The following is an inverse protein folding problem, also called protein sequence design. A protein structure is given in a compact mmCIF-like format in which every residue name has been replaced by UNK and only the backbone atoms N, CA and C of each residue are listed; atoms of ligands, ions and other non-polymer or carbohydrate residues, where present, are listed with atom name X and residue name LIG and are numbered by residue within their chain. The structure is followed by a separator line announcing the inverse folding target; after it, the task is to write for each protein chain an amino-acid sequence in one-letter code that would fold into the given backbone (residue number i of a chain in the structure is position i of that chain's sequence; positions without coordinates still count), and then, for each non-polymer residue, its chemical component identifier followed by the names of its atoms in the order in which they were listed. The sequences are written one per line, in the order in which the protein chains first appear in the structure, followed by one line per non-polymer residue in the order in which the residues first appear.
data_IF_057767964280
#
_entry.id   IF_057767964280
#
_cell.length_a   1.000
_cell.length_b   1.000
_cell.length_c   1.000
_cell.angle_alpha   90.00
_cell.angle_beta   90.00
_cell.angle_gamma   90.00
#
_symmetry.space_group_name_H-M   'P 1'
#
loop_
_entity.id
_entity.type
_entity.pdbx_description
1 polymer ?
2 polymer ?
3 polymer ?
#
# COMPACT_ATOMS: atom_id res chain seq x y z
N UNK A 1 -13.82 1.29 7.93
CA UNK A 1 -12.54 0.66 8.25
C UNK A 1 -12.29 -0.53 7.34
N UNK A 2 -11.08 -1.07 7.38
CA UNK A 2 -10.67 -2.20 6.57
C UNK A 2 -10.61 -3.44 7.44
N UNK A 3 -11.27 -4.51 7.02
CA UNK A 3 -11.23 -5.76 7.77
C UNK A 3 -11.07 -6.94 6.83
N UNK A 4 -10.27 -7.91 7.28
CA UNK A 4 -10.08 -9.17 6.58
C UNK A 4 -10.58 -10.29 7.48
N UNK A 5 -11.53 -11.08 6.99
CA UNK A 5 -12.15 -12.14 7.77
C UNK A 5 -11.95 -13.46 7.05
N UNK A 6 -11.72 -14.52 7.81
CA UNK A 6 -11.44 -15.83 7.25
C UNK A 6 -12.61 -16.78 7.52
N UNK A 7 -12.51 -17.97 6.94
CA UNK A 7 -13.50 -19.03 7.16
C UNK A 7 -13.19 -19.77 8.46
N UNK A 8 -13.95 -20.83 8.70
CA UNK A 8 -13.81 -21.61 9.92
C UNK A 8 -12.61 -22.54 9.89
N UNK A 9 -12.43 -23.25 10.99
CA UNK A 9 -11.33 -24.19 11.12
C UNK A 9 -11.58 -25.44 10.27
N UNK A 10 -10.49 -26.12 9.94
CA UNK A 10 -10.54 -27.36 9.18
C UNK A 10 -9.74 -28.44 9.90
N UNK A 11 -10.26 -29.68 9.82
CA UNK A 11 -9.71 -30.82 10.55
C UNK A 11 -9.36 -31.83 9.44
N UNK A 12 -8.89 -31.30 8.31
CA UNK A 12 -8.56 -32.14 7.16
C UNK A 12 -7.48 -33.16 7.50
N UNK A 13 -7.69 -34.40 7.05
CA UNK A 13 -6.75 -35.48 7.26
C UNK A 13 -5.54 -35.32 6.35
N UNK A 14 -4.43 -36.02 6.65
CA UNK A 14 -3.27 -35.97 5.75
C UNK A 14 -3.61 -36.44 4.33
N UNK A 15 -3.03 -35.75 3.35
CA UNK A 15 -3.23 -36.06 1.95
C UNK A 15 -4.24 -35.17 1.26
N UNK A 16 -5.06 -34.45 2.01
CA UNK A 16 -6.09 -33.60 1.43
C UNK A 16 -5.53 -32.19 1.20
N UNK A 17 -6.41 -31.26 0.82
CA UNK A 17 -6.02 -29.89 0.56
C UNK A 17 -7.00 -28.95 1.25
N UNK A 18 -6.53 -27.75 1.56
CA UNK A 18 -7.34 -26.76 2.26
C UNK A 18 -7.89 -25.77 1.25
N UNK A 19 -8.92 -25.04 1.68
CA UNK A 19 -9.63 -24.05 0.87
C UNK A 19 -9.81 -22.79 1.70
N UNK A 20 -8.72 -22.28 2.25
CA UNK A 20 -8.80 -21.24 3.27
C UNK A 20 -9.12 -19.91 2.58
N UNK A 21 -10.29 -19.35 2.87
CA UNK A 21 -10.81 -18.19 2.16
C UNK A 21 -10.61 -16.94 3.00
N UNK A 22 -10.26 -15.84 2.33
CA UNK A 22 -10.00 -14.55 2.96
C UNK A 22 -10.88 -13.51 2.30
N UNK A 23 -11.92 -13.07 3.00
CA UNK A 23 -12.78 -12.00 2.52
C UNK A 23 -12.24 -10.66 2.98
N UNK A 24 -12.13 -9.73 2.04
CA UNK A 24 -11.60 -8.40 2.30
C UNK A 24 -12.70 -7.37 2.14
N UNK A 25 -12.85 -6.48 3.12
CA UNK A 25 -13.92 -5.48 3.07
C UNK A 25 -13.39 -4.15 3.57
N UNK A 26 -14.00 -3.08 3.07
CA UNK A 26 -13.64 -1.73 3.44
C UNK A 26 -12.62 -1.07 2.54
N UNK A 27 -12.16 -1.73 1.50
CA UNK A 27 -11.14 -1.18 0.61
C UNK A 27 -11.27 -1.85 -0.75
N UNK A 28 -10.64 -1.23 -1.75
CA UNK A 28 -10.69 -1.73 -3.12
C UNK A 28 -9.81 -2.96 -3.25
N UNK A 29 -10.45 -4.13 -3.42
CA UNK A 29 -9.72 -5.38 -3.43
C UNK A 29 -8.78 -5.47 -4.64
N UNK A 30 -9.20 -4.95 -5.78
CA UNK A 30 -8.28 -4.75 -6.89
C UNK A 30 -7.26 -3.69 -6.48
N UNK A 31 -5.98 -3.99 -6.70
CA UNK A 31 -4.93 -3.22 -6.07
C UNK A 31 -4.55 -3.82 -4.73
N UNK A 32 -3.55 -3.22 -4.12
CA UNK A 32 -2.90 -3.71 -2.88
C UNK A 32 -2.40 -5.13 -3.12
N UNK A 33 -2.26 -5.91 -2.05
CA UNK A 33 -1.78 -7.29 -2.16
C UNK A 33 -2.43 -8.12 -1.06
N UNK A 34 -2.46 -9.43 -1.28
CA UNK A 34 -2.95 -10.36 -0.26
C UNK A 34 -1.84 -11.37 0.01
N UNK A 35 -1.21 -11.27 1.16
CA UNK A 35 -0.18 -12.21 1.56
C UNK A 35 -0.76 -13.24 2.51
N UNK A 36 -0.21 -14.45 2.46
CA UNK A 36 -0.60 -15.54 3.35
C UNK A 36 0.63 -15.92 4.15
N UNK A 37 0.50 -15.89 5.48
CA UNK A 37 1.58 -16.21 6.40
C UNK A 37 1.04 -17.19 7.43
N UNK A 38 1.74 -18.30 7.64
CA UNK A 38 1.27 -19.29 8.61
C UNK A 38 2.14 -19.26 9.87
N UNK A 39 1.53 -19.65 10.98
CA UNK A 39 2.20 -19.69 12.27
C UNK A 39 1.86 -21.02 12.93
N UNK A 40 2.85 -21.89 13.04
CA UNK A 40 2.67 -23.11 13.81
C UNK A 40 2.59 -22.77 15.30
N UNK A 41 1.77 -23.49 16.07
CA UNK A 41 1.62 -23.15 17.50
C UNK A 41 2.89 -23.47 18.27
N UNK A 42 3.43 -22.45 18.94
CA UNK A 42 4.67 -22.56 19.66
C UNK A 42 5.90 -22.05 18.94
N UNK A 43 5.75 -21.59 17.70
CA UNK A 43 6.87 -21.09 16.90
C UNK A 43 6.50 -19.73 16.32
N UNK A 44 7.49 -19.09 15.69
CA UNK A 44 7.28 -17.79 15.11
C UNK A 44 6.60 -17.83 13.76
N UNK A 45 6.27 -16.65 13.25
CA UNK A 45 5.64 -16.54 11.94
C UNK A 45 6.65 -16.87 10.85
N UNK A 46 6.25 -17.72 9.91
CA UNK A 46 7.01 -17.95 8.69
C UNK A 46 6.06 -17.80 7.51
N UNK A 47 6.60 -17.30 6.41
CA UNK A 47 5.77 -16.77 5.34
C UNK A 47 5.23 -17.97 4.56
N UNK A 48 4.15 -17.77 3.81
CA UNK A 48 3.79 -18.72 2.76
C UNK A 48 3.89 -18.11 1.36
N UNK A 49 3.16 -17.03 1.07
CA UNK A 49 3.19 -16.50 -0.29
C UNK A 49 2.25 -15.33 -0.54
N UNK A 50 2.55 -14.44 -1.50
CA UNK A 50 1.60 -13.37 -1.80
C UNK A 50 0.98 -13.56 -3.18
N UNK A 51 -0.30 -13.20 -3.25
CA UNK A 51 -1.05 -13.04 -4.49
C UNK A 51 -1.35 -11.56 -4.71
N UNK A 52 -1.19 -11.13 -5.96
CA UNK A 52 -1.61 -9.81 -6.39
C UNK A 52 -2.97 -9.92 -7.05
N UNK A 53 -4.00 -9.25 -6.54
CA UNK A 53 -5.35 -9.41 -7.12
C UNK A 53 -5.48 -8.88 -8.54
N UNK A 54 -4.58 -8.01 -9.01
CA UNK A 54 -4.71 -7.46 -10.36
C UNK A 54 -4.36 -8.49 -11.42
N UNK A 55 -3.27 -9.23 -11.23
CA UNK A 55 -2.70 -10.04 -12.31
C UNK A 55 -2.74 -11.55 -12.06
N UNK A 56 -3.00 -11.99 -10.83
CA UNK A 56 -2.92 -13.41 -10.43
C UNK A 56 -1.56 -14.01 -10.78
N UNK A 57 -0.51 -13.30 -10.42
CA UNK A 57 0.84 -13.86 -10.37
C UNK A 57 1.19 -14.06 -8.91
N UNK A 58 1.76 -15.21 -8.60
CA UNK A 58 2.05 -15.59 -7.23
C UNK A 58 3.53 -15.34 -6.92
N UNK A 59 3.83 -15.31 -5.63
CA UNK A 59 5.21 -15.46 -5.18
C UNK A 59 5.15 -16.31 -3.91
N UNK A 60 5.50 -17.57 -4.05
CA UNK A 60 5.62 -18.47 -2.91
C UNK A 60 7.04 -18.43 -2.35
N UNK A 61 7.18 -18.91 -1.12
CA UNK A 61 8.51 -19.21 -0.62
C UNK A 61 9.04 -20.46 -1.32
N UNK A 62 10.36 -20.65 -1.24
CA UNK A 62 10.97 -21.80 -1.90
C UNK A 62 10.60 -23.11 -1.24
N UNK A 63 10.13 -23.08 0.01
CA UNK A 63 9.67 -24.30 0.67
C UNK A 63 8.30 -24.71 0.17
N UNK A 64 7.45 -23.75 -0.15
CA UNK A 64 6.06 -24.00 -0.52
C UNK A 64 5.84 -23.98 -2.03
N UNK A 65 6.91 -24.00 -2.82
CA UNK A 65 6.79 -23.96 -4.27
C UNK A 65 6.25 -25.30 -4.78
N UNK A 66 5.12 -25.26 -5.47
CA UNK A 66 4.53 -26.43 -6.07
C UNK A 66 3.38 -27.05 -5.30
N UNK A 67 3.25 -26.74 -4.01
CA UNK A 67 2.16 -27.28 -3.20
C UNK A 67 1.04 -26.28 -2.95
N UNK A 68 1.33 -24.98 -3.02
CA UNK A 68 0.38 -23.93 -2.66
C UNK A 68 0.00 -23.20 -3.92
N UNK A 69 -1.31 -22.98 -4.12
CA UNK A 69 -1.81 -22.19 -5.24
C UNK A 69 -2.80 -21.17 -4.71
N UNK A 70 -2.39 -19.89 -4.68
CA UNK A 70 -3.30 -18.82 -4.34
C UNK A 70 -4.13 -18.42 -5.55
N UNK A 71 -5.44 -18.28 -5.35
CA UNK A 71 -6.36 -17.83 -6.38
C UNK A 71 -7.12 -16.64 -5.80
N UNK A 72 -7.41 -15.63 -6.63
CA UNK A 72 -8.24 -14.53 -6.16
C UNK A 72 -9.53 -14.48 -6.97
N UNK A 73 -10.59 -14.05 -6.31
CA UNK A 73 -11.88 -13.81 -6.96
C UNK A 73 -12.25 -12.37 -6.59
N UNK A 74 -12.03 -11.47 -7.55
CA UNK A 74 -12.24 -10.04 -7.31
C UNK A 74 -13.71 -9.66 -7.34
N UNK A 75 -14.59 -10.52 -7.87
CA UNK A 75 -16.02 -10.24 -7.82
C UNK A 75 -16.55 -10.29 -6.39
N UNK A 76 -16.10 -11.28 -5.61
CA UNK A 76 -16.48 -11.37 -4.21
C UNK A 76 -15.38 -10.86 -3.28
N UNK A 77 -14.28 -10.34 -3.84
CA UNK A 77 -13.16 -9.77 -3.09
C UNK A 77 -12.56 -10.78 -2.10
N UNK A 78 -12.37 -12.02 -2.56
CA UNK A 78 -11.97 -13.10 -1.68
C UNK A 78 -10.78 -13.84 -2.26
N UNK A 79 -9.75 -14.05 -1.45
CA UNK A 79 -8.57 -14.80 -1.84
C UNK A 79 -8.64 -16.21 -1.27
N UNK A 80 -8.60 -17.20 -2.15
CA UNK A 80 -8.55 -18.61 -1.75
C UNK A 80 -7.10 -19.09 -1.68
N UNK A 81 -6.81 -19.84 -0.63
CA UNK A 81 -5.58 -20.59 -0.46
C UNK A 81 -5.86 -22.08 -0.63
N UNK A 82 -4.98 -22.74 -1.38
CA UNK A 82 -5.04 -24.19 -1.62
C UNK A 82 -3.66 -24.77 -1.32
N UNK A 83 -3.44 -25.25 -0.10
CA UNK A 83 -2.21 -25.95 0.24
C UNK A 83 -2.49 -27.44 0.03
N UNK A 84 -2.03 -27.98 -1.09
CA UNK A 84 -2.23 -29.38 -1.40
C UNK A 84 -1.14 -30.23 -0.77
N UNK A 85 -1.46 -31.53 -0.62
CA UNK A 85 -0.56 -32.54 -0.05
C UNK A 85 -0.10 -32.16 1.35
N UNK A 86 -1.07 -32.09 2.26
CA UNK A 86 -0.81 -31.75 3.66
C UNK A 86 0.01 -32.85 4.34
N UNK A 87 0.83 -32.44 5.29
CA UNK A 87 1.44 -33.38 6.23
C UNK A 87 1.11 -32.95 7.66
N UNK A 88 1.70 -33.68 8.62
CA UNK A 88 1.44 -33.39 10.03
C UNK A 88 2.09 -32.09 10.48
N UNK A 89 3.10 -31.59 9.77
CA UNK A 89 3.77 -30.35 10.14
C UNK A 89 3.00 -29.11 9.70
N UNK A 90 1.90 -29.28 8.96
CA UNK A 90 1.14 -28.15 8.45
C UNK A 90 0.04 -27.69 9.39
N UNK A 91 -0.06 -28.26 10.58
CA UNK A 91 -1.01 -27.78 11.58
C UNK A 91 -0.57 -26.40 12.07
N UNK A 92 -1.39 -25.39 11.78
CA UNK A 92 -0.98 -24.00 12.00
C UNK A 92 -2.18 -23.08 11.92
N UNK A 93 -1.96 -21.82 12.30
CA UNK A 93 -2.90 -20.74 12.08
C UNK A 93 -2.48 -20.01 10.82
N UNK A 94 -3.39 -19.88 9.86
CA UNK A 94 -3.04 -19.34 8.54
C UNK A 94 -3.58 -17.92 8.40
N UNK A 95 -2.76 -16.95 8.77
CA UNK A 95 -3.14 -15.55 8.73
C UNK A 95 -3.12 -15.01 7.31
N UNK A 96 -4.08 -14.12 7.03
CA UNK A 96 -4.24 -13.42 5.76
C UNK A 96 -3.99 -11.94 6.00
N UNK A 97 -2.88 -11.43 5.48
CA UNK A 97 -2.52 -10.04 5.70
C UNK A 97 -2.55 -9.25 4.39
N UNK A 98 -2.62 -7.93 4.53
CA UNK A 98 -2.74 -7.03 3.39
C UNK A 98 -1.55 -6.08 3.38
N UNK A 99 -0.77 -6.10 2.30
CA UNK A 99 0.34 -5.17 2.16
C UNK A 99 -0.16 -3.76 1.93
N UNK A 100 0.47 -2.79 2.61
CA UNK A 100 0.03 -1.41 2.56
C UNK A 100 0.43 -0.73 1.25
N UNK A 101 0.15 0.57 1.17
CA UNK A 101 0.50 1.35 -0.01
C UNK A 101 2.01 1.46 -0.15
N UNK A 102 2.51 1.06 -1.31
CA UNK A 102 3.94 0.98 -1.54
C UNK A 102 4.51 2.35 -1.88
N UNK A 103 5.36 2.87 -0.98
CA UNK A 103 6.13 4.08 -1.24
C UNK A 103 7.61 3.78 -1.06
N UNK A 104 8.40 4.02 -2.12
CA UNK A 104 9.83 3.74 -2.21
C UNK A 104 10.13 2.30 -1.75
N UNK A 105 9.69 1.32 -2.53
CA UNK A 105 9.92 -0.07 -2.19
C UNK A 105 8.80 -0.64 -1.35
N UNK A 106 8.80 -1.96 -1.16
CA UNK A 106 7.68 -2.63 -0.50
C UNK A 106 7.59 -2.30 0.98
N UNK A 107 6.40 -2.54 1.54
CA UNK A 107 6.03 -1.99 2.83
C UNK A 107 5.39 -3.08 3.69
N UNK A 108 4.78 -2.64 4.78
CA UNK A 108 4.32 -3.53 5.85
C UNK A 108 3.00 -4.19 5.48
N UNK A 109 2.47 -4.95 6.43
CA UNK A 109 1.19 -5.65 6.33
C UNK A 109 0.20 -4.90 7.22
N UNK A 110 -0.58 -4.02 6.61
CA UNK A 110 -1.27 -2.96 7.34
C UNK A 110 -2.43 -3.47 8.18
N UNK A 111 -3.25 -4.36 7.62
CA UNK A 111 -4.24 -5.12 8.39
C UNK A 111 -4.00 -6.62 8.27
N UNK A 112 -4.36 -7.34 9.33
CA UNK A 112 -4.20 -8.78 9.40
C UNK A 112 -5.58 -9.44 9.54
N UNK A 113 -5.67 -10.69 9.09
CA UNK A 113 -6.91 -11.42 9.11
C UNK A 113 -7.19 -12.09 10.44
N UNK A 114 -8.20 -12.95 10.43
CA UNK A 114 -8.61 -13.70 11.61
C UNK A 114 -7.69 -14.93 11.69
N UNK A 115 -7.92 -15.83 12.65
CA UNK A 115 -7.09 -17.01 12.76
C UNK A 115 -7.76 -18.30 12.32
N UNK A 116 -7.29 -18.89 11.22
CA UNK A 116 -7.79 -20.17 10.75
C UNK A 116 -6.86 -21.27 11.23
N UNK A 117 -7.34 -22.06 12.18
CA UNK A 117 -6.60 -23.22 12.69
C UNK A 117 -6.84 -24.41 11.77
N UNK A 118 -5.81 -24.81 11.03
CA UNK A 118 -5.86 -26.03 10.24
C UNK A 118 -5.04 -27.06 11.02
N UNK A 119 -5.74 -28.04 11.58
CA UNK A 119 -5.10 -29.15 12.28
C UNK A 119 -5.12 -30.39 11.38
N UNK A 120 -3.98 -31.05 11.28
CA UNK A 120 -3.81 -32.19 10.39
C UNK A 120 -3.23 -33.34 11.22
N UNK A 121 -4.02 -34.40 11.40
CA UNK A 121 -3.59 -35.56 12.16
C UNK A 121 -4.46 -36.74 11.77
N UNK A 122 -4.09 -37.92 12.27
CA UNK A 122 -4.84 -39.13 11.98
C UNK A 122 -6.17 -39.16 12.71
N UNK B 3 15.24 -16.28 8.12
CA UNK B 3 16.44 -15.69 7.54
C UNK B 3 17.07 -14.71 8.51
N UNK B 4 16.26 -13.78 9.02
CA UNK B 4 16.74 -12.80 9.98
C UNK B 4 17.00 -13.46 11.33
N UNK B 5 18.14 -13.15 11.93
CA UNK B 5 18.53 -13.70 13.21
C UNK B 5 18.20 -12.73 14.33
N UNK B 6 17.46 -13.20 15.32
CA UNK B 6 17.04 -12.41 16.47
C UNK B 6 17.34 -13.17 17.74
N UNK B 7 17.48 -12.49 18.87
CA UNK B 7 17.57 -13.20 20.14
C UNK B 7 16.28 -13.93 20.44
N UNK B 8 16.35 -15.09 21.12
CA UNK B 8 15.13 -15.83 21.41
C UNK B 8 14.16 -15.10 22.33
N UNK B 9 14.64 -14.61 23.47
CA UNK B 9 13.78 -13.94 24.43
C UNK B 9 14.59 -12.88 25.17
N UNK B 10 13.88 -11.92 25.75
CA UNK B 10 14.48 -10.86 26.55
C UNK B 10 13.56 -10.58 27.73
N UNK B 11 14.15 -10.21 28.87
CA UNK B 11 13.42 -9.96 30.09
C UNK B 11 13.75 -8.55 30.60
N UNK B 12 13.17 -8.20 31.75
CA UNK B 12 13.42 -6.91 32.35
C UNK B 12 12.29 -6.43 33.24
N UNK B 13 12.64 -5.65 34.26
CA UNK B 13 11.66 -5.06 35.14
C UNK B 13 10.88 -3.97 34.40
N UNK B 14 9.66 -3.68 34.83
CA UNK B 14 8.94 -2.54 34.24
C UNK B 14 9.61 -1.21 34.57
N UNK B 15 9.56 -0.29 33.61
CA UNK B 15 9.97 1.09 33.84
C UNK B 15 11.22 1.56 33.15
N UNK B 16 11.96 0.70 32.44
CA UNK B 16 13.16 1.17 31.75
C UNK B 16 13.20 0.79 30.28
N UNK B 17 14.33 1.08 29.64
CA UNK B 17 14.52 0.96 28.20
C UNK B 17 15.16 -0.39 27.90
N UNK B 18 14.56 -1.14 26.98
CA UNK B 18 15.19 -2.38 26.51
C UNK B 18 15.09 -2.46 24.99
N UNK B 19 16.17 -2.94 24.36
CA UNK B 19 16.37 -2.96 22.92
C UNK B 19 16.40 -4.40 22.43
N UNK B 20 15.67 -4.67 21.35
CA UNK B 20 15.78 -5.93 20.61
C UNK B 20 16.33 -5.62 19.23
N UNK B 21 16.99 -6.61 18.64
CA UNK B 21 17.75 -6.43 17.42
C UNK B 21 17.13 -7.26 16.29
N UNK B 22 17.66 -7.04 15.09
CA UNK B 22 17.21 -7.75 13.89
C UNK B 22 18.39 -7.74 12.92
N UNK B 23 19.09 -8.86 12.82
CA UNK B 23 20.29 -8.97 12.01
C UNK B 23 20.02 -9.83 10.78
N UNK B 24 20.33 -9.29 9.61
CA UNK B 24 20.16 -10.02 8.37
C UNK B 24 21.35 -9.91 7.45
N UNK B 25 21.19 -10.38 6.20
CA UNK B 25 22.27 -10.32 5.23
C UNK B 25 22.22 -9.00 4.46
N UNK B 26 23.20 -8.82 3.58
CA UNK B 26 23.25 -7.60 2.77
C UNK B 26 22.22 -7.60 1.64
N UNK B 27 21.67 -8.77 1.31
CA UNK B 27 20.70 -8.85 0.22
C UNK B 27 19.30 -8.44 0.64
N UNK B 28 19.01 -8.33 1.93
CA UNK B 28 17.64 -8.07 2.33
C UNK B 28 17.49 -6.89 3.29
N UNK B 29 18.47 -6.61 4.13
CA UNK B 29 18.52 -5.35 4.89
C UNK B 29 19.54 -4.39 4.30
N UNK B 30 20.73 -4.88 3.97
CA UNK B 30 21.76 -4.04 3.38
C UNK B 30 21.45 -3.58 1.97
N UNK B 31 20.50 -4.24 1.29
CA UNK B 31 20.07 -3.80 -0.03
C UNK B 31 19.19 -2.56 0.02
N UNK B 32 18.77 -2.13 1.22
CA UNK B 32 17.96 -0.94 1.36
C UNK B 32 16.49 -1.20 1.60
N UNK B 33 16.10 -2.45 1.88
CA UNK B 33 14.70 -2.79 1.97
C UNK B 33 14.18 -2.48 3.38
N UNK B 34 12.92 -2.07 3.45
CA UNK B 34 12.37 -1.55 4.69
C UNK B 34 12.09 -2.68 5.67
N UNK B 35 12.65 -2.57 6.87
CA UNK B 35 12.41 -3.51 7.96
C UNK B 35 11.19 -3.05 8.73
N UNK B 36 10.27 -3.98 8.99
CA UNK B 36 9.04 -3.65 9.70
C UNK B 36 8.92 -4.51 10.94
N UNK B 37 8.26 -3.99 11.97
CA UNK B 37 8.16 -4.66 13.26
C UNK B 37 6.71 -4.91 13.63
N UNK B 38 6.46 -6.08 14.22
CA UNK B 38 5.11 -6.56 14.50
C UNK B 38 4.99 -7.03 15.93
N UNK B 39 3.88 -6.66 16.57
CA UNK B 39 3.52 -7.08 17.91
C UNK B 39 2.40 -8.11 17.85
N UNK B 40 2.59 -9.23 18.53
CA UNK B 40 1.60 -10.30 18.62
C UNK B 40 1.26 -10.50 20.09
N UNK B 41 0.06 -10.09 20.49
CA UNK B 41 -0.47 -10.48 21.78
C UNK B 41 -0.86 -11.95 21.74
N UNK B 42 -0.80 -12.64 22.88
CA UNK B 42 -1.18 -14.06 22.90
C UNK B 42 -2.65 -14.26 22.58
N UNK B 43 -2.94 -15.24 21.73
CA UNK B 43 -4.30 -15.62 21.41
C UNK B 43 -4.96 -14.82 20.31
N UNK B 44 -4.26 -13.87 19.68
CA UNK B 44 -4.83 -13.04 18.64
C UNK B 44 -3.85 -12.92 17.48
N UNK B 45 -4.34 -12.35 16.39
CA UNK B 45 -3.50 -12.08 15.23
C UNK B 45 -2.48 -10.98 15.55
N UNK B 46 -1.29 -11.05 14.97
CA UNK B 46 -0.30 -9.98 15.18
C UNK B 46 -0.78 -8.64 14.65
N UNK B 47 -0.41 -7.58 15.35
CA UNK B 47 -0.84 -6.23 15.03
C UNK B 47 0.37 -5.42 14.59
N UNK B 48 0.15 -4.53 13.61
CA UNK B 48 1.19 -3.64 13.10
C UNK B 48 1.76 -2.79 14.23
N UNK B 49 3.08 -2.76 14.35
CA UNK B 49 3.75 -2.01 15.39
C UNK B 49 4.59 -0.87 14.83
N UNK B 50 5.55 -1.17 13.95
CA UNK B 50 6.41 -0.15 13.36
C UNK B 50 6.47 -0.40 11.85
N UNK B 51 6.13 0.63 11.06
CA UNK B 51 6.25 0.56 9.62
C UNK B 51 7.23 1.65 9.21
N UNK B 52 7.87 1.47 8.06
CA UNK B 52 8.76 2.49 7.55
C UNK B 52 9.96 2.77 8.43
N UNK B 53 10.27 1.80 9.30
CA UNK B 53 11.53 1.64 10.03
C UNK B 53 11.68 2.65 11.17
N UNK B 54 10.99 3.79 11.13
CA UNK B 54 11.04 4.73 12.24
C UNK B 54 9.67 5.34 12.46
N UNK B 55 8.80 5.18 11.47
CA UNK B 55 7.49 5.78 11.53
C UNK B 55 6.61 4.98 12.48
N UNK B 56 5.57 5.62 12.98
CA UNK B 56 4.71 5.04 14.01
C UNK B 56 3.27 5.24 13.59
N UNK B 57 2.48 4.17 13.48
CA UNK B 57 1.09 4.30 13.06
C UNK B 57 0.21 4.80 14.20
N UNK B 58 -1.09 4.86 13.93
CA UNK B 58 -2.05 5.30 14.93
C UNK B 58 -2.41 4.16 15.87
N UNK B 59 -2.89 4.51 17.06
CA UNK B 59 -3.28 3.54 18.04
C UNK B 59 -2.15 2.97 18.87
N UNK B 60 -0.92 3.40 18.63
CA UNK B 60 0.24 2.88 19.35
C UNK B 60 1.01 4.08 19.91
N UNK B 61 1.43 4.04 21.18
CA UNK B 61 2.09 5.21 21.78
C UNK B 61 3.55 5.32 21.34
N UNK B 62 4.18 6.42 21.77
CA UNK B 62 5.50 6.82 21.30
C UNK B 62 6.65 6.07 21.97
N UNK B 63 6.37 5.14 22.88
CA UNK B 63 7.46 4.47 23.58
C UNK B 63 8.21 3.50 22.68
N UNK B 64 7.53 2.93 21.67
CA UNK B 64 8.18 2.12 20.65
C UNK B 64 8.98 2.98 19.68
N UNK B 65 10.22 2.57 19.40
CA UNK B 65 11.05 3.27 18.43
C UNK B 65 11.88 2.26 17.64
N UNK B 66 12.30 2.67 16.44
CA UNK B 66 13.06 1.78 15.57
C UNK B 66 14.09 2.53 14.74
N UNK B 67 15.10 1.80 14.27
CA UNK B 67 16.14 2.35 13.43
C UNK B 67 16.83 1.25 12.62
N UNK B 68 17.57 1.65 11.57
CA UNK B 68 18.44 0.74 10.85
C UNK B 68 19.88 1.25 10.89
N UNK B 69 20.80 0.34 10.60
CA UNK B 69 22.18 0.72 10.27
C UNK B 69 22.75 -0.42 9.43
N UNK B 70 22.97 -0.15 8.14
CA UNK B 70 23.56 -1.10 7.22
C UNK B 70 22.76 -2.38 7.08
N UNK B 71 23.25 -3.45 7.69
CA UNK B 71 22.60 -4.75 7.67
C UNK B 71 21.94 -5.10 9.01
N UNK B 72 21.56 -4.09 9.80
CA UNK B 72 20.96 -4.33 11.10
C UNK B 72 19.78 -3.39 11.31
N UNK B 73 18.85 -3.83 12.17
CA UNK B 73 17.74 -2.99 12.60
C UNK B 73 17.56 -3.19 14.10
N UNK B 74 16.95 -2.20 14.75
CA UNK B 74 16.79 -2.24 16.19
C UNK B 74 15.50 -1.57 16.61
N UNK B 75 14.79 -2.23 17.53
CA UNK B 75 13.62 -1.67 18.19
C UNK B 75 13.94 -1.43 19.65
N UNK B 76 13.37 -0.37 20.21
CA UNK B 76 13.54 -0.06 21.62
C UNK B 76 12.21 0.32 22.23
N UNK B 77 12.00 -0.10 23.48
CA UNK B 77 10.85 0.32 24.27
C UNK B 77 11.36 1.09 25.49
N UNK B 78 10.68 2.19 25.80
CA UNK B 78 11.01 3.07 26.90
C UNK B 78 9.85 3.03 27.90
N UNK B 79 10.15 2.75 29.16
CA UNK B 79 9.11 2.71 30.16
C UNK B 79 8.17 1.53 29.97
N UNK B 80 8.67 0.33 30.22
CA UNK B 80 7.90 -0.89 29.99
C UNK B 80 6.84 -1.08 31.08
N UNK B 81 5.69 -1.62 30.69
CA UNK B 81 4.65 -1.97 31.66
C UNK B 81 4.14 -3.39 31.49
N UNK B 82 3.08 -3.73 32.21
CA UNK B 82 2.54 -5.10 32.24
C UNK B 82 1.77 -5.46 30.97
N UNK B 83 1.56 -4.52 30.05
CA UNK B 83 0.87 -4.82 28.81
C UNK B 83 1.82 -5.11 27.65
N UNK B 84 3.08 -4.68 27.75
CA UNK B 84 4.01 -4.75 26.63
C UNK B 84 4.74 -6.09 26.52
N UNK B 85 4.41 -7.07 27.35
CA UNK B 85 4.96 -8.42 27.19
C UNK B 85 4.17 -9.13 26.10
N UNK B 86 4.76 -9.20 24.91
CA UNK B 86 4.12 -9.83 23.75
C UNK B 86 5.22 -10.23 22.78
N UNK B 87 4.87 -11.08 21.83
CA UNK B 87 5.86 -11.52 20.85
C UNK B 87 6.17 -10.39 19.87
N UNK B 88 7.43 -10.22 19.52
CA UNK B 88 7.83 -9.23 18.53
C UNK B 88 8.59 -9.89 17.39
N UNK B 89 8.30 -9.41 16.17
CA UNK B 89 8.91 -9.89 14.95
C UNK B 89 9.44 -8.72 14.14
N UNK B 90 10.49 -8.97 13.35
CA UNK B 90 10.96 -8.03 12.35
C UNK B 90 10.91 -8.70 10.98
N UNK B 91 10.82 -7.90 9.93
CA UNK B 91 10.79 -8.45 8.59
C UNK B 91 11.53 -7.54 7.63
N UNK B 92 11.93 -8.13 6.50
CA UNK B 92 12.55 -7.38 5.42
C UNK B 92 12.28 -8.09 4.09
N UNK B 93 12.38 -7.34 3.00
CA UNK B 93 12.22 -7.92 1.68
C UNK B 93 13.60 -8.18 1.06
N UNK B 94 13.66 -9.15 0.14
CA UNK B 94 14.92 -9.54 -0.46
C UNK B 94 15.00 -9.10 -1.92
N UNK B 95 16.03 -9.59 -2.62
CA UNK B 95 16.23 -9.19 -4.02
C UNK B 95 15.20 -9.83 -4.94
N UNK B 96 14.64 -10.97 -4.54
CA UNK B 96 13.49 -11.55 -5.23
C UNK B 96 12.19 -10.93 -4.77
N UNK B 97 12.27 -9.98 -3.84
CA UNK B 97 11.14 -9.24 -3.25
C UNK B 97 10.20 -10.21 -2.55
N UNK B 98 10.80 -11.23 -1.97
CA UNK B 98 10.14 -12.22 -1.14
C UNK B 98 10.34 -11.83 0.32
N UNK B 99 9.24 -11.60 1.03
CA UNK B 99 9.32 -11.08 2.40
C UNK B 99 9.81 -12.18 3.33
N UNK B 100 10.73 -11.84 4.22
CA UNK B 100 11.22 -12.78 5.22
C UNK B 100 10.96 -12.19 6.60
N UNK B 101 10.37 -13.02 7.46
CA UNK B 101 10.16 -12.70 8.86
C UNK B 101 11.34 -13.18 9.69
N UNK B 102 11.62 -12.46 10.77
CA UNK B 102 12.60 -12.92 11.73
C UNK B 102 12.03 -13.93 12.69
N UNK B 103 12.84 -14.31 13.66
CA UNK B 103 12.37 -15.19 14.72
C UNK B 103 11.46 -14.46 15.68
N UNK B 104 10.86 -15.23 16.58
CA UNK B 104 9.97 -14.67 17.59
C UNK B 104 10.77 -14.25 18.81
N UNK B 105 10.66 -12.98 19.17
CA UNK B 105 11.30 -12.49 20.39
C UNK B 105 10.24 -12.40 21.49
N UNK B 106 10.46 -13.18 22.55
CA UNK B 106 9.59 -13.24 23.73
C UNK B 106 10.08 -12.22 24.73
N UNK B 107 9.54 -11.00 24.65
CA UNK B 107 9.78 -10.02 25.69
C UNK B 107 8.90 -10.38 26.88
N UNK B 108 9.51 -10.93 27.92
CA UNK B 108 8.77 -11.40 29.09
C UNK B 108 9.37 -10.86 30.38
N UNK C 25 -15.89 48.09 1.59
CA UNK C 25 -15.71 47.07 0.57
C UNK C 25 -14.72 46.01 1.05
N UNK C 26 -15.18 44.76 1.10
CA UNK C 26 -14.37 43.63 1.54
C UNK C 26 -14.17 42.70 0.36
N UNK C 27 -12.93 42.26 0.15
CA UNK C 27 -12.59 41.38 -0.95
C UNK C 27 -12.43 39.96 -0.43
N UNK C 28 -13.07 38.99 -1.10
CA UNK C 28 -12.86 37.60 -0.75
C UNK C 28 -12.60 36.79 -2.01
N UNK C 29 -11.79 35.74 -1.87
CA UNK C 29 -11.32 34.94 -3.00
C UNK C 29 -11.77 33.50 -2.78
N UNK C 30 -12.43 32.92 -3.79
CA UNK C 30 -12.94 31.56 -3.68
C UNK C 30 -12.41 30.71 -4.83
N UNK C 31 -11.81 29.56 -4.54
CA UNK C 31 -11.38 28.65 -5.61
C UNK C 31 -12.58 27.98 -6.25
N UNK C 32 -12.53 27.84 -7.57
CA UNK C 32 -13.62 27.25 -8.33
C UNK C 32 -13.11 26.01 -9.08
N UNK C 33 -11.84 26.04 -9.46
CA UNK C 33 -11.32 25.07 -10.41
C UNK C 33 -10.08 24.38 -9.88
N UNK C 34 -9.74 23.27 -10.53
CA UNK C 34 -8.49 22.56 -10.32
C UNK C 34 -8.10 21.96 -11.67
N UNK C 35 -6.80 21.82 -11.89
CA UNK C 35 -6.28 21.41 -13.19
C UNK C 35 -6.70 19.98 -13.52
N UNK C 36 -7.32 19.82 -14.70
CA UNK C 36 -7.83 18.53 -15.14
C UNK C 36 -6.67 17.63 -15.58
N UNK C 37 -6.46 16.53 -14.86
CA UNK C 37 -5.35 15.60 -15.15
C UNK C 37 -5.93 14.23 -15.46
N UNK C 38 -5.96 13.88 -16.75
CA UNK C 38 -6.41 12.56 -17.17
C UNK C 38 -5.22 11.66 -17.46
N UNK C 39 -5.41 10.36 -17.26
CA UNK C 39 -4.36 9.36 -17.43
C UNK C 39 -4.83 8.33 -18.44
N UNK C 40 -4.02 8.09 -19.47
CA UNK C 40 -4.26 7.03 -20.44
C UNK C 40 -3.43 5.82 -20.03
N UNK C 41 -4.12 4.69 -19.81
CA UNK C 41 -3.47 3.51 -19.23
C UNK C 41 -2.54 2.81 -20.21
N UNK C 42 -2.75 2.99 -21.53
CA UNK C 42 -2.08 2.17 -22.53
C UNK C 42 -0.57 2.37 -22.52
N UNK C 43 -0.12 3.62 -22.37
CA UNK C 43 1.31 3.90 -22.25
C UNK C 43 1.72 4.21 -20.82
N UNK C 44 0.78 4.33 -19.89
CA UNK C 44 1.14 4.42 -18.48
C UNK C 44 1.62 3.08 -17.95
N UNK C 45 0.92 2.01 -18.29
CA UNK C 45 1.33 0.68 -17.84
C UNK C 45 2.49 0.17 -18.68
N UNK C 46 2.33 0.17 -20.00
CA UNK C 46 3.35 -0.32 -20.90
C UNK C 46 4.49 0.69 -21.06
N UNK C 52 3.59 -4.24 -26.10
CA UNK C 52 3.36 -5.62 -25.68
C UNK C 52 1.88 -5.96 -25.67
N UNK C 53 1.09 -5.07 -25.08
CA UNK C 53 -0.37 -5.12 -24.98
C UNK C 53 -0.89 -6.32 -24.19
N UNK C 54 0.00 -7.10 -23.55
CA UNK C 54 -0.42 -8.13 -22.62
C UNK C 54 -0.38 -7.67 -21.17
N UNK C 55 0.48 -6.68 -20.86
CA UNK C 55 0.45 -6.04 -19.55
C UNK C 55 -0.84 -5.26 -19.37
N UNK C 56 -1.39 -4.70 -20.45
CA UNK C 56 -2.65 -3.98 -20.35
C UNK C 56 -3.77 -4.92 -19.95
N UNK C 57 -3.77 -6.15 -20.50
CA UNK C 57 -4.81 -7.12 -20.16
C UNK C 57 -4.73 -7.53 -18.68
N UNK C 58 -3.51 -7.66 -18.15
CA UNK C 58 -3.37 -8.04 -16.75
C UNK C 58 -3.73 -6.89 -15.81
N UNK C 59 -3.26 -5.68 -16.12
CA UNK C 59 -3.31 -4.57 -15.17
C UNK C 59 -4.34 -3.51 -15.54
N UNK C 60 -5.27 -3.81 -16.44
CA UNK C 60 -6.18 -2.80 -16.93
C UNK C 60 -7.30 -2.43 -15.99
N UNK C 61 -7.74 -3.35 -15.13
CA UNK C 61 -8.92 -3.10 -14.30
C UNK C 61 -8.66 -1.99 -13.28
N UNK C 62 -7.56 -2.10 -12.53
CA UNK C 62 -7.24 -1.12 -11.50
C UNK C 62 -6.95 0.24 -12.12
N UNK C 63 -6.21 0.27 -13.22
CA UNK C 63 -5.94 1.52 -13.91
C UNK C 63 -7.22 2.10 -14.54
N UNK C 64 -8.17 1.24 -14.90
CA UNK C 64 -9.44 1.72 -15.43
C UNK C 64 -10.25 2.40 -14.33
N UNK C 65 -10.26 1.83 -13.12
CA UNK C 65 -10.90 2.53 -12.00
C UNK C 65 -10.22 3.85 -11.69
N UNK C 66 -8.88 3.88 -11.73
CA UNK C 66 -8.16 5.12 -11.47
C UNK C 66 -8.43 6.17 -12.54
N UNK C 67 -8.46 5.75 -13.81
CA UNK C 67 -8.71 6.69 -14.91
C UNK C 67 -10.15 7.20 -14.86
N UNK C 68 -11.10 6.32 -14.50
CA UNK C 68 -12.48 6.75 -14.36
C UNK C 68 -12.64 7.73 -13.22
N UNK C 69 -11.95 7.51 -12.10
CA UNK C 69 -11.98 8.46 -10.99
C UNK C 69 -11.35 9.79 -11.39
N UNK C 70 -10.24 9.76 -12.14
CA UNK C 70 -9.58 11.00 -12.54
C UNK C 70 -10.42 11.79 -13.54
N UNK C 71 -11.06 11.11 -14.49
CA UNK C 71 -11.92 11.85 -15.41
C UNK C 71 -13.21 12.29 -14.72
N UNK C 72 -13.64 11.60 -13.65
CA UNK C 72 -14.70 12.13 -12.82
C UNK C 72 -14.30 13.40 -12.12
N UNK C 73 -13.06 13.46 -11.61
CA UNK C 73 -12.53 14.68 -11.01
C UNK C 73 -12.48 15.81 -12.04
N UNK C 74 -12.02 15.48 -13.26
CA UNK C 74 -11.90 16.49 -14.31
C UNK C 74 -13.26 17.04 -14.73
N UNK C 75 -14.23 16.15 -14.90
CA UNK C 75 -15.58 16.58 -15.27
C UNK C 75 -16.23 17.34 -14.10
N UNK C 76 -15.91 16.96 -12.87
CA UNK C 76 -16.37 17.69 -11.69
C UNK C 76 -15.84 19.11 -11.69
N UNK C 77 -14.55 19.28 -11.99
CA UNK C 77 -13.97 20.63 -12.07
C UNK C 77 -14.61 21.42 -13.21
N UNK C 78 -14.91 20.75 -14.32
CA UNK C 78 -15.51 21.43 -15.46
C UNK C 78 -16.92 21.92 -15.12
N UNK C 79 -17.75 21.09 -14.49
CA UNK C 79 -19.08 21.60 -14.15
C UNK C 79 -19.03 22.57 -12.98
N UNK C 80 -17.98 22.51 -12.15
CA UNK C 80 -17.79 23.54 -11.13
C UNK C 80 -17.59 24.90 -11.77
N UNK C 81 -16.70 24.96 -12.78
CA UNK C 81 -16.49 26.22 -13.51
C UNK C 81 -17.75 26.66 -14.23
N UNK C 82 -18.46 25.70 -14.87
CA UNK C 82 -19.68 26.02 -15.59
C UNK C 82 -20.77 26.53 -14.67
N UNK C 83 -20.89 25.95 -13.48
CA UNK C 83 -21.94 26.35 -12.54
C UNK C 83 -21.63 27.71 -11.92
N UNK C 84 -20.38 27.97 -11.55
CA UNK C 84 -20.07 29.24 -10.92
C UNK C 84 -20.09 30.39 -11.93
N UNK C 85 -19.42 30.22 -13.07
CA UNK C 85 -19.34 31.32 -14.03
C UNK C 85 -20.65 31.53 -14.78
N UNK C 86 -21.32 30.45 -15.18
CA UNK C 86 -22.57 30.59 -15.91
C UNK C 86 -23.76 30.21 -15.02
N UNK C 136 4.33 19.42 -12.83
CA UNK C 136 5.06 19.29 -14.08
C UNK C 136 4.37 20.13 -15.16
N UNK C 137 3.40 20.93 -14.70
CA UNK C 137 2.45 21.61 -15.58
C UNK C 137 3.16 22.56 -16.55
N UNK C 138 4.23 23.21 -16.10
CA UNK C 138 5.00 24.09 -16.97
C UNK C 138 5.66 23.32 -18.11
N UNK C 139 6.20 22.14 -17.82
CA UNK C 139 6.90 21.37 -18.85
C UNK C 139 5.93 20.75 -19.86
N UNK C 140 4.70 20.45 -19.44
CA UNK C 140 3.74 19.85 -20.36
C UNK C 140 3.19 20.87 -21.35
N UNK C 141 3.03 22.12 -20.92
CA UNK C 141 2.50 23.16 -21.79
C UNK C 141 3.49 23.60 -22.86
N UNK C 155 3.33 13.27 -25.02
CA UNK C 155 2.78 12.68 -23.81
C UNK C 155 3.59 11.47 -23.38
N UNK C 156 4.38 10.92 -24.31
CA UNK C 156 5.20 9.75 -24.01
C UNK C 156 6.37 10.08 -23.09
N UNK C 157 6.78 11.34 -23.02
CA UNK C 157 7.89 11.74 -22.17
C UNK C 157 7.52 11.69 -20.69
N UNK C 158 6.22 11.76 -20.36
CA UNK C 158 5.75 11.81 -18.99
C UNK C 158 5.03 10.54 -18.57
N UNK C 159 5.26 9.44 -19.30
CA UNK C 159 4.64 8.13 -19.04
C UNK C 159 3.12 8.20 -19.05
N UNK C 160 2.58 8.97 -20.00
CA UNK C 160 1.14 9.03 -20.18
C UNK C 160 0.39 9.84 -19.15
N UNK C 161 1.09 10.58 -18.30
CA UNK C 161 0.47 11.43 -17.30
C UNK C 161 0.29 12.81 -17.92
N UNK C 162 -0.93 13.10 -18.37
CA UNK C 162 -1.21 14.28 -19.18
C UNK C 162 -1.99 15.31 -18.38
N UNK C 163 -2.24 16.45 -19.02
CA UNK C 163 -3.04 17.54 -18.47
C UNK C 163 -4.09 17.91 -19.50
N UNK C 164 -5.36 17.82 -19.11
CA UNK C 164 -6.46 18.17 -20.01
C UNK C 164 -6.80 19.64 -19.83
N UNK C 165 -6.72 20.47 -20.88
CA UNK C 165 -7.13 21.87 -20.75
C UNK C 165 -8.64 21.97 -20.64
N UNK C 166 -9.13 22.85 -19.76
CA UNK C 166 -10.59 23.05 -19.65
C UNK C 166 -11.16 23.70 -20.90
N UNK C 167 -12.42 23.37 -21.19
CA UNK C 167 -13.08 23.94 -22.36
C UNK C 167 -13.46 25.40 -22.15
N UNK C 168 -13.64 25.82 -20.90
CA UNK C 168 -13.93 27.22 -20.61
C UNK C 168 -12.65 28.02 -20.48
N UNK C 248 -4.65 37.50 -2.60
CA UNK C 248 -4.62 36.35 -3.51
C UNK C 248 -3.87 35.19 -2.89
N UNK C 249 -4.43 34.59 -1.85
CA UNK C 249 -3.73 33.51 -1.18
C UNK C 249 -4.27 32.14 -1.49
N UNK C 250 -5.60 31.96 -1.42
CA UNK C 250 -6.21 30.63 -1.47
C UNK C 250 -5.98 29.96 -2.82
N UNK C 251 -6.07 30.73 -3.90
CA UNK C 251 -5.75 30.21 -5.22
C UNK C 251 -4.30 29.77 -5.31
N UNK C 252 -3.41 30.49 -4.63
CA UNK C 252 -2.01 30.08 -4.61
C UNK C 252 -1.82 28.74 -3.90
N UNK C 253 -2.54 28.50 -2.80
CA UNK C 253 -2.48 27.16 -2.21
C UNK C 253 -3.05 26.10 -3.13
N UNK C 254 -4.14 26.40 -3.84
CA UNK C 254 -4.73 25.42 -4.76
C UNK C 254 -3.71 25.02 -5.84
N UNK C 255 -3.08 26.03 -6.46
CA UNK C 255 -2.08 25.77 -7.50
C UNK C 255 -0.85 25.07 -6.92
N UNK C 256 -0.38 25.51 -5.75
CA UNK C 256 0.85 24.96 -5.19
C UNK C 256 0.69 23.51 -4.75
N UNK C 257 -0.38 23.18 -4.01
CA UNK C 257 -0.56 21.77 -3.66
C UNK C 257 -0.97 20.90 -4.84
N UNK C 258 -1.63 21.44 -5.87
CA UNK C 258 -1.85 20.65 -7.07
C UNK C 258 -0.53 20.31 -7.76
N UNK C 259 0.35 21.31 -7.88
CA UNK C 259 1.67 21.07 -8.46
C UNK C 259 2.52 20.15 -7.59
N UNK C 260 2.37 20.25 -6.27
CA UNK C 260 3.09 19.36 -5.36
C UNK C 260 2.64 17.91 -5.53
N UNK C 261 1.32 17.70 -5.67
CA UNK C 261 0.81 16.35 -5.88
C UNK C 261 1.31 15.76 -7.20
N UNK C 262 1.25 16.56 -8.27
CA UNK C 262 1.70 16.06 -9.57
C UNK C 262 3.21 15.83 -9.59
N UNK C 263 3.98 16.72 -8.96
CA UNK C 263 5.43 16.57 -8.90
C UNK C 263 5.84 15.38 -8.06
N UNK C 264 5.14 15.15 -6.94
CA UNK C 264 5.40 13.97 -6.12
C UNK C 264 5.10 12.70 -6.90
N UNK C 265 4.01 12.71 -7.69
CA UNK C 265 3.68 11.55 -8.51
C UNK C 265 4.77 11.28 -9.55
N UNK C 266 5.21 12.33 -10.26
CA UNK C 266 6.25 12.18 -11.29
C UNK C 266 7.57 11.72 -10.67
N UNK C 267 7.94 12.29 -9.52
CA UNK C 267 9.12 11.84 -8.80
C UNK C 267 9.00 10.40 -8.35
N UNK C 268 7.77 9.95 -8.05
CA UNK C 268 7.62 8.60 -7.52
C UNK C 268 7.61 7.54 -8.62
N UNK C 269 7.13 7.87 -9.83
CA UNK C 269 7.34 6.95 -10.95
C UNK C 269 8.81 6.73 -11.28
N UNK C 270 9.67 7.72 -11.00
CA UNK C 270 11.10 7.55 -11.27
C UNK C 270 11.76 6.55 -10.33
N UNK C 271 11.14 6.23 -9.20
CA UNK C 271 11.72 5.27 -8.26
C UNK C 271 11.63 3.85 -8.82
N UNK C 272 12.63 3.04 -8.48
CA UNK C 272 12.65 1.65 -8.93
C UNK C 272 11.62 0.77 -8.22
N UNK C 273 11.12 1.22 -7.06
CA UNK C 273 10.15 0.49 -6.25
C UNK C 273 10.66 -0.91 -5.87
N UNK C 274 11.95 -0.97 -5.54
CA UNK C 274 12.55 -2.21 -5.11
C UNK C 274 12.92 -3.16 -6.22
N UNK C 275 12.70 -2.79 -7.47
CA UNK C 275 13.03 -3.64 -8.59
C UNK C 275 14.50 -3.50 -8.94
N UNK C 276 14.96 -4.32 -9.89
CA UNK C 276 16.33 -4.20 -10.36
C UNK C 276 16.54 -2.95 -11.20
N UNK C 277 15.48 -2.39 -11.77
CA UNK C 277 15.55 -1.16 -12.54
C UNK C 277 14.16 -0.55 -12.60
N UNK C 278 14.11 0.73 -12.96
CA UNK C 278 12.85 1.46 -13.06
C UNK C 278 12.30 1.50 -14.48
N UNK C 279 12.95 0.84 -15.43
CA UNK C 279 12.52 0.85 -16.82
C UNK C 279 12.10 -0.56 -17.23
N UNK C 280 11.18 -0.62 -18.20
CA UNK C 280 10.67 -1.91 -18.67
C UNK C 280 11.59 -2.60 -19.67
N UNK C 281 12.52 -1.84 -20.29
CA UNK C 281 13.39 -2.46 -21.28
C UNK C 281 14.45 -3.33 -20.63
N UNK C 282 15.06 -2.84 -19.54
CA UNK C 282 16.16 -3.57 -18.90
C UNK C 282 15.67 -4.75 -18.09
N UNK C 283 14.43 -4.70 -17.59
CA UNK C 283 13.92 -5.77 -16.73
C UNK C 283 13.57 -7.01 -17.54
N UNK C 284 13.30 -6.86 -18.83
CA UNK C 284 13.12 -7.98 -19.75
C UNK C 284 14.40 -8.35 -20.47
N UNK C 285 15.53 -7.72 -20.13
CA UNK C 285 16.76 -7.90 -20.88
C UNK C 285 17.74 -8.84 -20.16
N UNK C 286 18.11 -8.54 -18.92
CA UNK C 286 19.14 -9.28 -18.23
C UNK C 286 18.61 -10.18 -17.12
N UNK C 287 17.30 -10.39 -17.05
CA UNK C 287 16.73 -11.19 -15.97
C UNK C 287 15.68 -12.13 -16.55
N UNK C 288 15.58 -13.32 -15.96
CA UNK C 288 14.80 -14.41 -16.55
C UNK C 288 13.30 -14.14 -16.44
N UNK C 289 12.52 -14.59 -17.42
CA UNK C 289 11.06 -14.34 -17.45
C UNK C 289 10.29 -14.83 -16.21
N UNK C 290 10.53 -16.04 -15.65
CA UNK C 290 9.70 -16.44 -14.50
C UNK C 290 9.94 -15.62 -13.24
N UNK C 291 11.07 -14.93 -13.13
CA UNK C 291 11.26 -13.93 -12.09
C UNK C 291 10.86 -12.54 -12.57
N UNK C 292 10.98 -12.30 -13.88
CA UNK C 292 10.61 -11.00 -14.43
C UNK C 292 9.11 -10.74 -14.33
N UNK C 293 8.29 -11.80 -14.34
CA UNK C 293 6.85 -11.58 -14.15
C UNK C 293 6.54 -11.02 -12.77
N UNK C 294 7.17 -11.58 -11.73
CA UNK C 294 7.03 -11.05 -10.37
C UNK C 294 7.58 -9.64 -10.28
N UNK C 295 8.74 -9.41 -10.89
CA UNK C 295 9.41 -8.10 -10.82
C UNK C 295 8.56 -7.01 -11.48
N UNK C 296 8.04 -7.30 -12.68
CA UNK C 296 7.19 -6.38 -13.41
C UNK C 296 5.86 -6.17 -12.70
N UNK C 297 5.32 -7.22 -12.05
CA UNK C 297 4.13 -7.04 -11.24
C UNK C 297 4.35 -6.05 -10.11
N UNK C 298 5.45 -6.24 -9.37
CA UNK C 298 5.85 -5.31 -8.32
C UNK C 298 5.94 -3.88 -8.85
N UNK C 299 6.64 -3.71 -9.98
CA UNK C 299 6.89 -2.36 -10.51
C UNK C 299 5.61 -1.67 -10.98
N UNK C 300 4.83 -2.34 -11.84
CA UNK C 300 3.65 -1.68 -12.41
C UNK C 300 2.56 -1.51 -11.35
N UNK C 301 2.36 -2.51 -10.49
CA UNK C 301 1.37 -2.35 -9.43
C UNK C 301 1.80 -1.29 -8.43
N UNK C 302 3.12 -1.10 -8.23
CA UNK C 302 3.57 0.01 -7.41
C UNK C 302 3.30 1.37 -8.02
N UNK C 303 3.52 1.50 -9.33
CA UNK C 303 3.15 2.75 -10.01
C UNK C 303 1.64 2.99 -9.95
N UNK C 304 0.86 1.92 -10.06
CA UNK C 304 -0.59 2.06 -9.95
C UNK C 304 -1.02 2.42 -8.54
N UNK C 305 -0.31 1.95 -7.51
CA UNK C 305 -0.63 2.36 -6.14
C UNK C 305 -0.23 3.82 -5.90
N UNK C 306 0.86 4.26 -6.52
CA UNK C 306 1.20 5.69 -6.49
C UNK C 306 0.11 6.52 -7.13
N UNK C 307 -0.41 6.06 -8.26
CA UNK C 307 -1.54 6.74 -8.89
C UNK C 307 -2.79 6.67 -8.01
N UNK C 308 -2.97 5.57 -7.27
CA UNK C 308 -4.08 5.47 -6.31
C UNK C 308 -3.96 6.52 -5.21
N UNK C 309 -2.75 6.72 -4.68
CA UNK C 309 -2.54 7.75 -3.67
C UNK C 309 -2.83 9.14 -4.24
N UNK C 310 -2.40 9.37 -5.49
CA UNK C 310 -2.71 10.64 -6.16
C UNK C 310 -4.22 10.81 -6.33
N UNK C 311 -4.92 9.73 -6.71
CA UNK C 311 -6.38 9.79 -6.87
C UNK C 311 -7.07 10.09 -5.55
N UNK C 312 -6.61 9.49 -4.45
CA UNK C 312 -7.21 9.77 -3.15
C UNK C 312 -7.02 11.23 -2.73
N UNK C 313 -5.81 11.76 -2.95
CA UNK C 313 -5.58 13.18 -2.65
C UNK C 313 -6.43 14.08 -3.53
N UNK C 314 -6.58 13.73 -4.81
CA UNK C 314 -7.44 14.53 -5.68
C UNK C 314 -8.92 14.39 -5.32
N UNK C 315 -9.33 13.24 -4.77
CA UNK C 315 -10.71 13.10 -4.30
C UNK C 315 -10.98 14.04 -3.13
N UNK C 316 -10.10 14.05 -2.12
CA UNK C 316 -10.37 14.90 -0.97
C UNK C 316 -10.23 16.38 -1.33
N UNK C 317 -9.28 16.71 -2.21
CA UNK C 317 -9.13 18.11 -2.60
C UNK C 317 -10.27 18.54 -3.52
N UNK C 318 -10.76 17.64 -4.38
CA UNK C 318 -11.91 17.94 -5.21
C UNK C 318 -13.16 18.11 -4.38
N UNK C 319 -13.27 17.39 -3.26
CA UNK C 319 -14.36 17.65 -2.32
C UNK C 319 -14.25 19.05 -1.72
N UNK C 320 -13.03 19.47 -1.38
CA UNK C 320 -12.85 20.81 -0.80
C UNK C 320 -13.23 21.91 -1.79
N UNK C 321 -12.67 21.88 -3.00
CA UNK C 321 -13.07 22.85 -4.03
C UNK C 321 -14.52 22.63 -4.49
N UNK C 322 -15.10 21.44 -4.32
CA UNK C 322 -16.52 21.28 -4.57
C UNK C 322 -17.36 22.08 -3.58
N UNK C 323 -17.03 21.99 -2.29
CA UNK C 323 -17.73 22.77 -1.29
C UNK C 323 -17.57 24.26 -1.53
N UNK C 324 -16.35 24.69 -1.85
CA UNK C 324 -16.12 26.10 -2.17
C UNK C 324 -16.86 26.53 -3.44
N UNK C 325 -17.02 25.62 -4.40
CA UNK C 325 -17.68 25.96 -5.66
C UNK C 325 -19.18 26.10 -5.48
N UNK C 326 -19.81 25.21 -4.70
CA UNK C 326 -21.22 25.43 -4.38
C UNK C 326 -21.42 26.68 -3.53
N UNK C 327 -20.48 26.99 -2.64
CA UNK C 327 -20.59 28.24 -1.87
C UNK C 327 -20.52 29.46 -2.79
N UNK C 328 -19.60 29.44 -3.75
CA UNK C 328 -19.49 30.56 -4.70
C UNK C 328 -20.70 30.63 -5.62
N UNK C 329 -21.26 29.47 -5.99
CA UNK C 329 -22.45 29.45 -6.84
C UNK C 329 -23.66 30.02 -6.11
N UNK C 330 -23.80 29.71 -4.81
CA UNK C 330 -24.86 30.35 -4.03
C UNK C 330 -24.60 31.84 -3.85
N UNK C 331 -23.33 32.26 -3.77
CA UNK C 331 -23.05 33.69 -3.71
C UNK C 331 -23.32 34.36 -5.05
N UNK C 332 -23.22 33.63 -6.16
CA UNK C 332 -23.63 34.17 -7.46
C UNK C 332 -25.05 33.75 -7.79
N UNK C 353 -23.82 45.40 -2.03
CA UNK C 353 -23.88 44.67 -3.28
C UNK C 353 -22.57 43.89 -3.51
N UNK C 354 -22.51 43.10 -4.56
CA UNK C 354 -21.36 42.27 -4.85
C UNK C 354 -20.97 42.42 -6.32
N UNK C 355 -19.69 42.63 -6.58
CA UNK C 355 -19.14 42.69 -7.92
C UNK C 355 -18.15 41.55 -8.12
N UNK C 356 -18.37 40.64 -9.05
CA UNK C 356 -17.42 39.53 -9.26
C UNK C 356 -16.38 39.82 -10.34
N UNK C 357 -15.22 39.21 -10.14
CA UNK C 357 -14.14 39.24 -11.13
C UNK C 357 -13.52 37.87 -11.22
N UNK C 358 -13.07 37.52 -12.43
CA UNK C 358 -12.41 36.24 -12.65
C UNK C 358 -11.01 36.26 -12.07
N UNK C 359 -10.44 35.07 -11.90
CA UNK C 359 -9.11 34.92 -11.32
C UNK C 359 -8.58 33.55 -11.73
N UNK C 360 -7.25 33.36 -11.72
CA UNK C 360 -6.70 32.04 -12.10
C UNK C 360 -7.21 30.93 -11.20
N UNK C 361 -7.98 30.02 -11.81
CA UNK C 361 -8.65 28.90 -11.15
C UNK C 361 -9.63 29.34 -10.07
N UNK C 362 -10.24 30.51 -10.20
CA UNK C 362 -11.19 30.91 -9.18
C UNK C 362 -11.85 32.24 -9.47
N UNK C 363 -12.58 32.72 -8.46
CA UNK C 363 -13.30 33.98 -8.55
C UNK C 363 -12.95 34.84 -7.35
N UNK C 364 -13.17 36.15 -7.50
CA UNK C 364 -13.00 37.10 -6.41
C UNK C 364 -14.22 38.00 -6.35
N UNK C 365 -14.69 38.28 -5.14
CA UNK C 365 -15.87 39.09 -4.90
C UNK C 365 -15.48 40.37 -4.18
N UNK C 366 -15.97 41.49 -4.71
CA UNK C 366 -15.90 42.80 -4.07
C UNK C 366 -17.25 43.06 -3.44
N UNK C 367 -17.33 42.99 -2.11
CA UNK C 367 -18.57 43.21 -1.39
C UNK C 367 -18.60 44.64 -0.89
N UNK C 368 -19.44 45.47 -1.51
CA UNK C 368 -19.65 46.84 -1.06
C UNK C 368 -20.74 46.83 0.01
N UNK C 369 -20.51 47.57 1.08
CA UNK C 369 -21.40 47.55 2.24
C UNK C 369 -21.56 48.94 2.84
#
# INVERSE_FOLDING_TARGET
QVQLVQSGAEVKKPGASVKVSCKASGYTFTGYYIHWVRQAPGQGLEWMGWINPNSDVTNYAQKFQGRVTMTRDTSISTAYMELSRLRSDDTAVYYCAREATMIRGPSDFDYWGQGTLVTVSS
QSVLSQPPSVSGAPGQRVTISCTGSSSNIGAGYDVHWYQQLPGTAPKLLIYGNNNRPSGVPDRFSGSKSGTSASLAITGLQAEDEADYYCQSYDRSLSVVFGGGTKLTVL
SLGAENSVAYSNNSIAIPTNFTISVTTEILPVSMTKTSVDCTMYICGDSTECSNLLLQYGSFCTQLNRALTGIAVEQDKNTQEVFAQVKQIYKTPPIKDFGGFNFSQILPDPSKPSKRSPIEDLLFNKVTLADAGFIKQYGDCLGDIAARDLICAQKFNGLTVLPPLLTDEMIAQYTSALLACTITSGWTCGAGPALQIPFPMQMAYRFNGIGVPQNVLYENQKLIANQFNSAIGKIQDSLSSTPSALGKLQDVVNQNAQALNTLVKQLSSNFGAISSVLNDILSRLDPPEAEVQIDRLITGRLQSLQTYVTQQLIRAAEIRASANLAATKMSECVLGQSKRVDFCGKGYHLMSFPQSAPHGVVFLHVTYVPAQEKNFTTAPAICHDGKAHFPREGVFVSNGTHWFVTQRNFYEPQIITCDNTFVSGNCDVVIGIVNNTVYCPLQPELDSFKEELDKYFKNHTSGSHHHHHHHH
#
